data_IF_553693490086
#
_entry.id   IF_553693490086
#
_cell.length_a   1.000
_cell.length_b   1.000
_cell.length_c   1.000
_cell.angle_alpha   90.00
_cell.angle_beta   90.00
_cell.angle_gamma   90.00
#
_symmetry.space_group_name_H-M   'P 1'
#
loop_
_entity.id
_entity.type
_entity.pdbx_description
1 polymer ?
#
# COMPACT_ATOMS: atom_id res chain seq x y z
N UNK A 1 15.06 -10.29 15.83
CA UNK A 1 13.43 -10.08 15.54
C UNK A 1 13.16 -8.71 14.40
N UNK A 2 14.33 -7.40 14.03
CA UNK A 2 13.86 -7.00 13.46
C UNK A 2 13.59 -7.05 12.12
N UNK A 3 14.81 -7.79 11.64
CA UNK A 3 15.11 -8.68 10.13
C UNK A 3 13.76 -9.33 9.88
N UNK A 4 13.35 -9.64 10.64
CA UNK A 4 12.39 -10.73 10.31
C UNK A 4 10.85 -9.74 9.87
N UNK A 5 10.51 -8.87 10.57
CA UNK A 5 9.59 -7.89 10.41
C UNK A 5 10.54 -7.48 8.81
N UNK A 6 11.28 -6.53 9.04
CA UNK A 6 12.09 -6.44 7.64
C UNK A 6 11.60 -7.23 6.38
N UNK A 7 12.28 -8.78 6.16
CA UNK A 7 11.76 -9.44 5.02
C UNK A 7 10.22 -9.60 4.99
N UNK A 8 9.36 -9.68 5.76
CA UNK A 8 8.11 -9.65 5.91
C UNK A 8 7.51 -8.45 5.41
N UNK A 9 7.74 -7.18 5.59
CA UNK A 9 7.61 -5.89 5.22
C UNK A 9 7.65 -5.70 3.07
N UNK A 10 8.95 -6.37 3.36
CA UNK A 10 9.28 -6.81 1.81
C UNK A 10 8.81 -7.49 1.11
N UNK A 11 8.46 -9.05 1.29
CA UNK A 11 7.30 -9.41 1.04
C UNK A 11 6.14 -9.11 0.49
N UNK A 12 5.51 -8.45 1.64
CA UNK A 12 4.14 -7.79 1.35
C UNK A 12 4.32 -7.05 0.20
N UNK A 13 5.51 -5.74 0.33
CA UNK A 13 5.49 -4.99 -1.15
C UNK A 13 5.80 -5.78 -2.05
N UNK A 14 6.09 -6.72 -2.29
CA UNK A 14 6.61 -7.90 -3.59
C UNK A 14 5.42 -8.54 -4.05
N UNK A 15 4.67 -8.85 -2.92
CA UNK A 15 3.12 -9.83 -3.02
C UNK A 15 2.21 -8.85 -3.81
N UNK A 16 2.35 -7.50 -2.98
CA UNK A 16 0.74 -6.28 -3.39
C UNK A 16 1.24 -5.68 -4.88
N UNK A 17 2.37 -5.81 -4.87
CA UNK A 17 2.73 -4.36 -6.53
C UNK A 17 2.64 -5.38 -7.66
N UNK A 18 3.39 -7.20 -7.16
CA UNK A 18 2.78 -8.11 -8.27
C UNK A 18 1.53 -8.55 -9.02
N UNK A 19 0.20 -8.21 -7.65
CA UNK A 19 -0.64 -9.05 -7.38
C UNK A 19 -1.58 -7.71 -8.35
N UNK A 20 -1.54 -6.48 -7.62
CA UNK A 20 -2.10 -5.27 -8.44
C UNK A 20 -1.80 -4.92 -10.33
N UNK A 21 -0.17 -5.12 -10.02
CA UNK A 21 0.07 -5.11 -12.06
C UNK A 21 -0.37 -6.19 -12.70
N UNK A 22 -0.27 -7.50 -12.32
CA UNK A 22 -0.62 -8.49 -13.00
C UNK A 22 -2.56 -9.07 -12.74
N UNK A 23 -2.69 -8.04 -12.03
CA UNK A 23 -4.42 -8.53 -12.50
C UNK A 23 -5.31 -8.23 -13.80
N UNK A 24 -6.10 -9.58 -14.31
CA UNK A 24 -6.18 -9.06 -15.50
C UNK A 24 -7.71 -8.28 -15.69
N UNK A 25 -7.72 -7.23 -17.06
CA UNK A 25 -8.56 -6.39 -16.98
C UNK A 25 -10.13 -6.23 -16.45
N UNK A 26 -10.70 -7.14 -16.46
CA UNK A 26 -11.61 -7.89 -16.00
C UNK A 26 -12.39 -7.68 -14.43
N UNK A 27 -11.14 -8.11 -14.06
CA UNK A 27 -11.30 -8.07 -12.44
C UNK A 27 -10.66 -6.66 -11.73
N UNK A 28 -9.76 -6.20 -12.63
CA UNK A 28 -9.10 -4.46 -12.38
C UNK A 28 -10.09 -4.00 -12.54
N UNK A 29 -11.15 -3.61 -13.20
CA UNK A 29 -12.32 -2.67 -13.25
C UNK A 29 -12.82 -3.09 -11.76
N UNK A 30 -13.30 -4.35 -11.33
CA UNK A 30 -13.82 -4.22 -9.79
C UNK A 30 -13.32 -3.79 -9.21
N UNK A 31 -12.03 -4.18 -8.93
CA UNK A 31 -11.15 -3.64 -8.10
C UNK A 31 -10.72 -2.27 -7.93
N UNK A 32 -10.82 -1.67 -9.09
CA UNK A 32 -10.91 0.15 -9.57
C UNK A 32 -11.89 0.72 -8.91
N UNK A 33 -12.94 -0.10 -9.14
CA UNK A 33 -14.39 0.69 -8.67
C UNK A 33 -14.45 0.70 -7.08
N UNK A 34 -14.16 -0.75 -6.28
CA UNK A 34 -14.23 -1.03 -5.26
C UNK A 34 -12.83 0.00 -4.17
N UNK A 35 -11.93 0.47 -4.88
CA UNK A 35 -10.98 1.27 -4.25
C UNK A 35 -11.30 3.32 -4.76
N UNK A 36 -12.06 3.25 -5.64
CA UNK A 36 -12.79 4.52 -5.73
C UNK A 36 -13.92 4.97 -4.57
N UNK A 37 -14.57 3.72 -4.26
CA UNK A 37 -16.33 3.78 -3.60
C UNK A 37 -15.35 3.78 -2.10
N UNK A 38 -14.36 3.55 -1.61
CA UNK A 38 -13.64 3.41 -0.18
C UNK A 38 -12.91 4.92 0.00
N UNK A 39 -12.40 5.33 -1.27
CA UNK A 39 -11.58 6.63 -1.70
C UNK A 39 -13.01 7.51 -0.97
N UNK A 40 -13.92 7.70 -1.74
CA UNK A 40 -15.49 8.18 -1.92
C UNK A 40 -15.48 8.44 0.14
N UNK A 41 -15.34 7.30 0.75
CA UNK A 41 -16.15 7.15 1.92
C UNK A 41 -15.11 7.59 2.91
N UNK A 42 -13.56 7.01 2.57
CA UNK A 42 -12.78 8.17 3.28
C UNK A 42 -12.54 9.81 3.35
N UNK A 43 -13.12 10.13 1.60
CA UNK A 43 -13.12 12.04 1.71
C UNK A 43 -14.44 12.04 2.05
N UNK A 44 -15.40 11.32 2.49
CA UNK A 44 -16.93 11.93 3.29
C UNK A 44 -16.29 11.93 4.59
N UNK A 45 -16.18 11.04 5.55
CA UNK A 45 -15.08 10.97 6.77
C UNK A 45 -14.49 12.11 6.94
N UNK A 46 -13.66 12.58 6.30
CA UNK A 46 -12.78 13.37 6.76
C UNK A 46 -12.74 14.68 6.61
N UNK A 47 -14.38 14.84 5.67
CA UNK A 47 -14.96 16.59 5.44
C UNK A 47 -16.15 16.62 6.56
N UNK A 48 -16.66 15.30 6.65
CA UNK A 48 -17.84 15.43 7.82
C UNK A 48 -17.88 15.43 9.01
N UNK A 49 -17.04 14.68 9.50
CA UNK A 49 -16.75 14.14 10.93
C UNK A 49 -15.81 14.38 12.10
N UNK A 50 -14.93 15.11 11.19
CA UNK A 50 -13.78 15.79 11.93
C UNK A 50 -14.09 17.52 12.42
N UNK A 51 -13.19 17.82 13.48
CA UNK A 51 -12.41 19.46 13.72
C UNK A 51 -12.30 19.76 12.55
N UNK A 52 -11.73 21.34 12.43
CA UNK A 52 -11.53 22.16 11.31
C UNK A 52 -9.62 21.70 11.53
N UNK A 53 -9.00 21.45 12.73
CA UNK A 53 -7.83 20.78 12.19
C UNK A 53 -8.05 19.06 11.98
N UNK A 54 -8.76 18.20 12.56
CA UNK A 54 -8.62 16.96 11.75
C UNK A 54 -8.54 16.81 10.41
N UNK A 55 -9.70 17.84 9.97
CA UNK A 55 -9.58 17.78 8.28
C UNK A 55 -8.60 18.52 7.93
N UNK A 56 -7.80 19.00 8.10
CA UNK A 56 -6.32 19.76 7.56
C UNK A 56 -5.43 18.52 7.76
N UNK A 57 -5.39 17.42 8.66
CA UNK A 57 -4.36 16.64 8.84
C UNK A 57 -5.00 15.31 7.80
N UNK A 58 -6.26 15.31 8.08
CA UNK A 58 -6.87 14.32 7.37
C UNK A 58 -6.75 14.80 5.56
N UNK A 59 -7.03 15.61 5.27
CA UNK A 59 -6.76 16.14 3.81
C UNK A 59 -5.26 15.75 3.48
N UNK A 60 -4.34 16.31 4.14
CA UNK A 60 -3.24 16.31 3.89
C UNK A 60 -2.58 14.47 3.51
N UNK A 61 -2.88 13.44 4.80
CA UNK A 61 -2.94 11.98 4.30
C UNK A 61 -3.33 11.58 3.11
N UNK A 62 -4.66 12.32 2.64
CA UNK A 62 -5.22 11.51 1.65
C UNK A 62 -4.73 11.97 0.67
N UNK A 63 -3.87 13.66 0.19
CA UNK A 63 -3.40 13.87 -0.93
C UNK A 63 -2.23 12.57 -1.03
N UNK A 64 -1.14 12.71 0.53
CA UNK A 64 -0.07 11.86 -0.16
C UNK A 64 -0.59 10.37 -0.29
N UNK A 65 -1.97 9.74 0.25
CA UNK A 65 -2.15 8.54 -0.37
C UNK A 65 -2.76 8.71 -1.71
N UNK A 66 -3.03 9.53 -2.23
CA UNK A 66 -3.46 9.76 -3.66
C UNK A 66 -2.40 10.01 -4.30
N UNK A 67 -1.15 10.13 -4.43
CA UNK A 67 0.38 10.50 -4.78
C UNK A 67 0.73 9.12 -4.76
N UNK A 68 0.65 8.66 -3.45
CA UNK A 68 1.32 7.17 -3.34
C UNK A 68 0.94 6.57 -4.09
N UNK A 69 -0.70 6.47 -4.33
CA UNK A 69 -1.17 5.41 -5.48
C UNK A 69 -1.09 5.75 -7.07
N UNK A 70 -0.84 7.13 -7.46
CA UNK A 70 -0.31 7.22 -8.64
C UNK A 70 0.84 6.88 -8.78
N UNK A 71 1.84 6.97 -8.10
CA UNK A 71 3.09 6.50 -8.05
C UNK A 71 3.32 4.88 -8.52
N UNK A 72 2.38 4.28 -7.21
CA UNK A 72 2.46 2.86 -7.68
C UNK A 72 1.51 2.27 -9.11
N UNK A 73 0.67 3.44 -9.35
CA UNK A 73 0.21 2.60 -10.59
C UNK A 73 0.92 2.73 -12.28
N UNK A 74 2.28 3.69 -11.56
CA UNK A 74 3.17 3.74 -13.00
C UNK A 74 3.28 2.66 -13.43
N UNK A 75 3.86 1.08 -12.79
CA UNK A 75 4.11 -0.09 -13.90
C UNK A 75 3.21 -0.40 -14.71
N UNK A 76 1.75 -0.50 -13.93
CA UNK A 76 0.45 -0.84 -15.01
C UNK A 76 0.06 0.04 -15.96
N UNK A 77 0.32 1.48 -15.94
CA UNK A 77 0.10 2.39 -16.49
C UNK A 77 1.01 2.10 -17.89
N UNK A 78 2.28 2.04 -17.49
CA UNK A 78 3.56 1.79 -18.55
C UNK A 78 3.09 0.51 -19.10
N UNK A 79 2.34 -0.56 -18.79
CA UNK A 79 2.53 -1.78 -19.18
C UNK A 79 1.19 -1.84 -20.24
N UNK A 80 -0.09 -1.38 -19.85
CA UNK A 80 -0.99 -1.30 -20.23
C UNK A 80 -1.76 -0.27 -21.31
N UNK A 81 -1.06 1.11 -21.36
CA UNK A 81 -1.13 2.22 -21.57
C UNK A 81 -1.65 2.05 -23.42
N UNK A 82 -2.80 3.08 -23.69
CA UNK A 82 -3.58 2.41 -24.92
C UNK A 82 -4.26 1.03 -25.19
N UNK A 83 -3.97 0.48 -24.02
CA UNK A 83 -4.82 -0.64 -24.29
C UNK A 83 -5.83 -1.04 -22.82
N UNK A 84 -5.62 0.39 -21.72
CA UNK A 84 -6.36 0.02 -20.16
C UNK A 84 -7.25 1.55 -19.71
N UNK A 85 -7.97 1.83 -19.45
CA UNK A 85 -8.54 3.51 -19.28
C UNK A 85 -7.79 3.44 -17.91
N UNK A 86 -7.36 4.97 -17.82
CA UNK A 86 -6.44 5.49 -17.24
C UNK A 86 -7.04 4.97 -15.51
N UNK A 87 -8.32 5.51 -15.55
CA UNK A 87 -8.95 5.60 -14.15
C UNK A 87 -8.63 3.72 -13.80
N UNK A 88 -8.43 2.79 -14.54
CA UNK A 88 -8.75 1.65 -13.79
C UNK A 88 -6.90 1.15 -13.23
N UNK A 89 -5.76 1.85 -13.63
CA UNK A 89 -4.55 2.10 -13.14
C UNK A 89 -4.36 2.54 -12.16
N UNK A 90 -4.82 4.30 -12.30
CA UNK A 90 -5.14 4.65 -11.18
C UNK A 90 -5.61 4.36 -9.68
N UNK A 91 -7.12 3.65 -10.03
CA UNK A 91 -7.88 2.67 -8.81
C UNK A 91 -7.36 1.78 -8.60
N UNK A 92 -6.21 0.34 -9.08
CA UNK A 92 -5.19 0.06 -8.36
C UNK A 92 -4.37 0.32 -8.10
N UNK A 93 -3.97 1.72 -8.33
CA UNK A 93 -2.84 2.30 -7.47
C UNK A 93 -2.97 2.89 -6.04
N UNK A 94 -4.56 3.33 -6.01
CA UNK A 94 -5.38 3.25 -5.00
C UNK A 94 -5.67 2.18 -3.77
N UNK A 95 -6.02 0.84 -4.29
CA UNK A 95 -5.80 0.08 -3.90
C UNK A 95 -4.44 -0.74 -3.27
N UNK A 96 -3.34 -0.08 -4.20
CA UNK A 96 -2.18 -1.08 -3.70
C UNK A 96 -2.05 -0.25 -2.19
N UNK A 97 -2.23 0.91 -2.27
CA UNK A 97 -1.53 1.73 -0.76
C UNK A 97 -3.48 1.24 0.11
N UNK A 98 -4.15 1.42 -0.35
CA UNK A 98 -5.28 0.38 0.86
C UNK A 98 -4.76 -0.83 1.08
N UNK A 99 -4.66 -1.87 0.41
CA UNK A 99 -3.71 -3.12 0.83
C UNK A 99 -2.58 -2.87 1.41
N UNK A 100 -1.79 -2.06 1.43
CA UNK A 100 -0.63 -1.90 2.36
C UNK A 100 -1.27 -1.65 3.63
N UNK A 101 -1.63 -0.69 4.02
CA UNK A 101 -2.40 -0.34 5.12
C UNK A 101 -3.22 -1.37 5.38
N UNK A 102 -4.12 -1.94 5.15
CA UNK A 102 -4.73 -3.18 5.83
C UNK A 102 -3.85 -4.04 6.21
N UNK A 103 -3.00 -4.54 5.14
CA UNK A 103 -1.96 -5.57 6.09
C UNK A 103 -1.25 -5.21 6.76
N UNK A 104 -0.36 -3.92 6.87
CA UNK A 104 0.18 -3.54 7.79
C UNK A 104 -0.83 -3.29 9.80
N UNK A 105 -2.11 -2.98 8.95
CA UNK A 105 -3.24 -3.01 10.81
C UNK A 105 -3.40 -4.96 10.66
N UNK A 106 -3.43 -5.82 9.85
CA UNK A 106 -3.85 -7.40 10.15
C UNK A 106 -2.69 -7.64 10.61
N UNK A 107 -1.29 -7.19 9.83
CA UNK A 107 0.05 -8.32 10.58
C UNK A 107 -0.13 -7.64 12.07
N UNK A 108 -0.07 -5.94 12.75
CA UNK A 108 0.01 -5.42 13.62
C UNK A 108 -1.23 -5.95 14.79
N UNK A 109 -2.16 -6.30 13.98
CA UNK A 109 -3.19 -7.19 15.22
C UNK A 109 -2.93 -8.42 15.59
N UNK A 110 -2.24 -9.31 14.50
CA UNK A 110 -2.19 -10.86 14.37
C UNK A 110 -0.68 -10.98 15.38
N UNK A 111 0.27 -9.83 15.19
CA UNK A 111 1.51 -9.71 16.56
C UNK A 111 1.00 -9.83 17.64
N UNK A 112 0.01 -8.84 17.87
CA UNK A 112 -0.96 -8.55 19.49
C UNK A 112 -0.95 -9.65 20.29
N UNK A 113 -2.18 -10.27 19.16
CA UNK A 113 -2.66 -11.61 19.81
C UNK A 113 -1.80 -12.90 20.10
N UNK A 114 -0.32 -13.00 19.02
CA UNK A 114 0.66 -14.38 19.19
C UNK A 114 1.85 -13.84 20.08
N UNK A 115 2.23 -12.23 20.40
CA UNK A 115 3.63 -12.23 21.22
C UNK A 115 3.18 -12.36 22.74
N UNK A 116 4.26 -12.40 23.23
CA UNK A 116 3.73 -11.73 25.01
C UNK A 116 3.92 -10.50 24.94
N UNK A 117 3.41 -9.80 26.17
CA UNK A 117 3.54 -8.61 26.69
C UNK A 117 4.77 -8.05 26.42
N UNK A 118 5.18 -6.94 26.64
CA UNK A 118 6.48 -6.27 27.17
C UNK A 118 6.90 -6.55 28.41
N UNK A 119 8.37 -7.10 28.44
CA UNK A 119 9.46 -7.91 29.10
C UNK A 119 9.61 -6.58 30.35
N UNK A 120 8.52 -6.58 31.76
CA UNK A 120 9.14 -5.65 32.86
C UNK A 120 10.11 -5.41 33.25
N UNK A 121 10.84 -5.91 32.93
CA UNK A 121 12.44 -5.56 33.43
C UNK A 121 13.26 -4.71 32.31
N UNK A 122 13.21 -4.97 31.33
CA UNK A 122 13.91 -4.36 29.57
C UNK A 122 13.11 -3.09 29.17
N UNK A 123 11.72 -3.42 29.34
CA UNK A 123 10.48 -2.95 28.77
C UNK A 123 10.52 -3.02 26.97
N UNK A 124 10.86 -4.46 26.84
CA UNK A 124 11.25 -3.97 25.28
C UNK A 124 10.05 -5.07 24.65
N UNK A 125 9.83 -4.60 23.91
CA UNK A 125 8.64 -5.21 23.06
C UNK A 125 8.88 -5.88 21.58
N UNK A 126 9.04 -7.32 21.95
CA UNK A 126 9.11 -8.00 19.89
C UNK A 126 8.38 -7.38 19.41
N UNK A 127 7.02 -7.50 19.67
CA UNK A 127 5.98 -6.73 18.74
C UNK A 127 6.24 -5.45 18.13
N UNK A 128 6.79 -4.49 18.76
CA UNK A 128 7.18 -3.21 18.62
C UNK A 128 8.78 -3.19 17.73
N UNK A 129 9.54 -4.51 17.86
CA UNK A 129 10.70 -4.60 17.00
C UNK A 129 10.29 -4.85 15.77
N UNK A 130 8.86 -5.89 16.01
CA UNK A 130 8.65 -6.50 14.33
C UNK A 130 7.84 -5.64 13.68
N UNK A 131 6.71 -4.55 14.04
CA UNK A 131 6.22 -3.81 13.35
C UNK A 131 6.83 -2.70 13.08
N UNK A 132 8.05 -2.27 13.93
CA UNK A 132 9.09 -1.44 12.89
C UNK A 132 10.11 -1.90 12.28
N UNK A 133 10.35 -3.24 12.21
CA UNK A 133 11.26 -4.04 11.05
C UNK A 133 10.03 -4.16 9.79
N UNK A 134 8.69 -4.23 9.92
CA UNK A 134 7.94 -4.59 8.86
C UNK A 134 7.62 -2.81 8.20
N UNK A 135 7.19 -2.22 9.02
CA UNK A 135 7.35 -0.87 7.95
C UNK A 135 8.46 0.09 7.33
N UNK A 136 9.86 -0.26 7.69
CA UNK A 136 11.21 -0.24 7.51
C UNK A 136 11.04 -1.12 6.62
N UNK A 137 10.73 -2.43 5.85
CA UNK A 137 10.38 -3.24 4.69
C UNK A 137 10.06 -2.67 4.06
N UNK A 138 8.71 -2.33 4.07
CA UNK A 138 7.65 -1.81 2.67
C UNK A 138 8.21 -0.47 2.54
N UNK A 139 9.10 0.60 3.48
CA UNK A 139 9.37 1.92 3.06
C UNK A 139 10.79 1.60 1.66
N UNK A 140 11.59 0.56 2.29
CA UNK A 140 12.44 0.22 1.54
C UNK A 140 12.35 -0.80 0.19
N UNK A 141 11.60 -1.59 0.32
CA UNK A 141 11.28 -2.78 -1.00
C UNK A 141 10.43 -1.88 -1.66
N UNK A 142 9.15 -1.47 -1.36
CA UNK A 142 8.08 -0.99 -2.51
C UNK A 142 8.80 -0.08 -3.49
N UNK A 143 9.76 1.03 -3.28
CA UNK A 143 9.61 2.17 -4.06
C UNK A 143 11.36 0.77 -4.96
N UNK A 144 11.85 0.22 -4.86
CA UNK A 144 12.72 -1.04 -5.23
C UNK A 144 11.77 -1.47 -6.14
N UNK A 145 11.05 -2.50 -6.15
CA UNK A 145 9.83 -3.08 -6.85
C UNK A 145 9.31 -2.32 -7.60
N UNK A 146 9.07 -1.10 -7.57
CA UNK A 146 8.01 -0.54 -8.40
C UNK A 146 9.07 0.28 -9.52
N UNK A 147 10.09 0.42 -9.22
CA UNK A 147 11.36 0.52 -10.30
C UNK A 147 11.88 -0.16 -11.17
N UNK A 148 11.73 -1.67 -10.04
CA UNK A 148 11.91 -2.95 -11.40
C UNK A 148 10.69 -2.92 -12.24
N UNK A 149 9.95 -3.10 -11.49
CA UNK A 149 8.59 -3.23 -12.27
C UNK A 149 8.39 -2.66 -13.31
N UNK A 150 7.95 -1.15 -12.76
CA UNK A 150 8.45 -0.07 -14.28
C UNK A 150 9.48 -0.15 -14.85
N UNK A 151 10.18 -0.36 -14.71
CA UNK A 151 11.57 -0.65 -16.04
C UNK A 151 11.43 -1.98 -16.74
N UNK A 152 10.76 -2.81 -16.41
CA UNK A 152 10.32 -4.19 -16.88
C UNK A 152 9.00 -3.94 -18.30
N UNK A 153 8.20 -2.93 -17.57
CA UNK A 153 7.07 -2.50 -18.07
C UNK A 153 7.28 -1.32 -19.61
N UNK A 154 8.45 -0.77 -19.19
CA UNK A 154 8.93 -0.16 -20.31
C UNK A 154 9.69 -0.84 -21.49
N UNK A 155 10.24 -1.67 -20.77
CA UNK A 155 11.17 -2.55 -22.29
C UNK A 155 10.58 -3.20 -22.95
N UNK A 156 9.72 -3.66 -22.38
CA UNK A 156 8.10 -4.56 -23.48
C UNK A 156 7.85 -3.86 -24.40
N UNK A 157 8.09 -2.46 -24.18
CA UNK A 157 7.32 -1.75 -25.58
C UNK A 157 8.28 -1.53 -26.20
N UNK A 158 9.46 -1.29 -25.85
CA UNK A 158 10.28 -1.00 -26.83
C UNK A 158 10.63 -1.41 -27.84
N UNK A 159 10.82 -3.00 -27.38
CA UNK A 159 10.77 -4.60 -28.44
C UNK A 159 9.75 -4.52 -29.28
#
# INVERSE_FOLDING_TARGET
MGILGLLLGAGVSVAVLLMVTALPLTLARGVAVLAFVALLVVLGSILFTGGSLERSFGAVYLVMGLLAGAVLALPRLLRYAGLEPVWVSLGLGVAAVLLLIAVGIGVDALLGMMLPPPDPQTGISVKAQISQGLSNGILIAAPVVLVVLSWLAWRQRVT
#
